data_IF_674584411128
#
_entry.id   IF_674584411128
#
_cell.length_a   1.000
_cell.length_b   1.000
_cell.length_c   1.000
_cell.angle_alpha   90.00
_cell.angle_beta   90.00
_cell.angle_gamma   90.00
#
_symmetry.space_group_name_H-M   'P 1'
#
loop_
_entity.id
_entity.type
_entity.pdbx_description
1 polymer ?
#
# COMPACT_ATOMS: atom_id res chain seq x y z
N UNK A 1 18.96 3.11 -6.60
CA UNK A 1 19.16 1.60 -5.92
C UNK A 1 20.22 1.04 -4.73
N UNK A 2 21.20 2.44 -4.53
CA UNK A 2 22.02 2.67 -3.89
C UNK A 2 21.54 2.03 -1.98
N UNK A 3 20.60 2.75 -1.83
CA UNK A 3 19.69 2.76 -0.63
C UNK A 3 19.33 1.16 -0.14
N UNK A 4 18.84 0.29 -1.43
CA UNK A 4 18.65 -0.76 -0.81
C UNK A 4 19.41 -2.13 -0.94
N UNK A 5 20.81 -1.51 -1.07
CA UNK A 5 22.38 -2.20 -1.23
C UNK A 5 23.02 -2.37 -0.31
N UNK A 6 23.43 -3.66 0.09
CA UNK A 6 23.95 -3.66 1.55
C UNK A 6 23.29 -3.66 3.03
N UNK A 7 22.15 -4.10 2.56
CA UNK A 7 21.26 -4.50 3.98
C UNK A 7 20.30 -5.54 3.61
N UNK A 8 20.97 -6.65 2.76
CA UNK A 8 20.25 -7.49 2.71
C UNK A 8 18.84 -7.71 2.53
N UNK A 9 18.46 -6.57 1.34
CA UNK A 9 16.98 -6.52 0.67
C UNK A 9 17.15 -8.10 -0.23
N UNK A 10 16.25 -8.76 -0.33
CA UNK A 10 15.58 -9.92 -0.93
C UNK A 10 15.08 -9.30 -2.33
N UNK A 11 15.47 -9.64 -3.46
CA UNK A 11 14.84 -9.83 -4.65
C UNK A 11 13.53 -10.20 -4.62
N UNK A 12 12.10 -9.44 -4.92
CA UNK A 12 10.94 -9.84 -5.13
C UNK A 12 10.36 -9.96 -7.06
N UNK A 13 9.98 -11.42 -7.55
CA UNK A 13 9.80 -10.95 -8.76
C UNK A 13 8.11 -11.21 -9.25
N UNK A 14 7.61 -11.57 -7.91
CA UNK A 14 5.63 -11.64 -7.91
C UNK A 14 5.56 -11.85 -6.43
N UNK A 15 3.83 -12.71 -7.03
CA UNK A 15 3.27 -13.04 -5.53
C UNK A 15 2.86 -14.30 -6.06
N UNK A 16 2.93 -15.78 -4.47
CA UNK A 16 2.11 -16.30 -5.05
C UNK A 16 0.75 -16.24 -3.81
N UNK A 17 -0.18 -16.61 -4.84
CA UNK A 17 -1.82 -16.67 -3.97
C UNK A 17 -1.94 -18.27 -3.51
N UNK A 18 -2.75 -18.55 -2.45
CA UNK A 18 -3.16 -19.59 -2.11
C UNK A 18 -4.15 -20.06 -1.23
N UNK A 19 -5.00 -20.75 -1.74
CA UNK A 19 -6.50 -20.91 -1.71
C UNK A 19 -6.74 -22.01 -1.51
N UNK A 20 -7.24 -22.96 -0.10
CA UNK A 20 -8.27 -24.31 -0.09
C UNK A 20 -7.04 -24.70 -0.49
N UNK A 21 -5.69 -25.11 -0.15
CA UNK A 21 -4.39 -26.08 -0.59
C UNK A 21 -3.86 -25.56 -2.31
N UNK A 22 -4.57 -25.13 -3.05
CA UNK A 22 -4.27 -24.51 -4.23
C UNK A 22 -3.50 -23.64 -4.28
N UNK A 23 -2.37 -23.14 -5.20
CA UNK A 23 -1.64 -22.18 -5.81
C UNK A 23 -1.57 -21.85 -6.78
N UNK A 24 -1.44 -20.50 -6.97
CA UNK A 24 -1.12 -19.66 -8.22
C UNK A 24 0.46 -18.88 -8.14
N UNK A 25 1.39 -18.45 -9.13
CA UNK A 25 2.24 -17.62 -9.31
C UNK A 25 1.75 -16.57 -10.03
N UNK A 26 2.33 -15.50 -9.78
CA UNK A 26 2.31 -14.09 -10.17
C UNK A 26 2.93 -13.17 -10.34
N UNK A 27 3.71 -13.51 -11.85
CA UNK A 27 5.21 -13.06 -11.72
C UNK A 27 4.79 -11.64 -12.41
N UNK A 28 5.56 -10.47 -11.92
CA UNK A 28 5.90 -9.51 -12.64
C UNK A 28 6.31 -8.95 -14.28
N UNK A 29 5.72 -8.37 -14.34
CA UNK A 29 5.71 -8.40 -16.43
C UNK A 29 6.69 -7.66 -16.43
N UNK A 30 7.67 -7.90 -16.21
CA UNK A 30 9.67 -7.62 -16.39
C UNK A 30 10.24 -7.41 -17.60
N UNK A 31 9.59 -7.75 -18.45
CA UNK A 31 10.21 -8.25 -19.55
C UNK A 31 10.63 -7.18 -20.56
N UNK A 32 9.66 -5.75 -20.03
CA UNK A 32 10.39 -4.27 -21.11
C UNK A 32 11.30 -3.58 -20.18
N UNK A 33 11.51 -4.33 -18.90
CA UNK A 33 12.54 -3.33 -18.06
C UNK A 33 14.44 -3.87 -18.21
N UNK A 34 14.15 -2.71 -17.60
CA UNK A 34 16.56 -3.55 -17.07
C UNK A 34 16.19 -5.00 -16.02
N UNK A 35 17.14 -5.29 -16.80
CA UNK A 35 17.65 -6.66 -15.66
C UNK A 35 17.81 -6.25 -13.83
N UNK A 36 17.79 -5.35 -13.61
CA UNK A 36 18.10 -5.18 -12.37
C UNK A 36 16.79 -4.91 -11.76
N UNK A 37 15.41 -4.74 -12.59
CA UNK A 37 13.62 -4.05 -12.17
C UNK A 37 13.72 -5.44 -11.51
N UNK A 38 13.33 -5.36 -10.53
CA UNK A 38 12.34 -5.94 -9.23
C UNK A 38 12.09 -5.59 -8.08
N UNK A 39 10.69 -6.17 -7.03
CA UNK A 39 10.40 -5.68 -6.34
C UNK A 39 11.87 -6.02 -5.05
N UNK A 40 11.32 -5.64 -3.92
CA UNK A 40 12.23 -5.00 -2.73
C UNK A 40 11.63 -5.64 -1.76
N UNK A 41 12.55 -6.30 -0.56
CA UNK A 41 11.70 -6.58 0.63
C UNK A 41 13.14 -6.68 1.60
N UNK A 42 12.64 -6.14 2.48
CA UNK A 42 14.12 -5.78 3.41
C UNK A 42 13.22 -5.47 4.66
N UNK A 43 14.11 -5.46 5.84
CA UNK A 43 14.17 -4.96 7.28
C UNK A 43 14.30 -2.88 6.87
N UNK A 44 12.54 -2.62 7.48
CA UNK A 44 12.26 -1.25 6.95
C UNK A 44 13.42 -0.23 7.75
N UNK A 45 14.23 -0.49 9.16
CA UNK A 45 14.73 0.10 9.95
C UNK A 45 16.15 0.02 9.17
N UNK A 46 16.78 -0.87 8.44
CA UNK A 46 18.26 -0.70 7.46
C UNK A 46 17.91 0.29 6.80
N UNK A 47 16.20 -0.02 5.96
CA UNK A 47 16.82 1.01 4.23
C UNK A 47 16.39 2.39 4.79
N UNK A 48 15.81 2.49 6.45
CA UNK A 48 15.45 4.19 6.54
C UNK A 48 16.88 4.42 6.91
N UNK A 49 17.73 3.87 7.27
CA UNK A 49 18.93 4.67 7.96
C UNK A 49 19.80 4.56 6.96
N UNK A 50 19.52 3.71 5.74
CA UNK A 50 20.61 4.42 4.44
C UNK A 50 19.84 5.51 3.74
N UNK A 51 18.85 5.47 3.94
CA UNK A 51 18.49 6.70 3.15
C UNK A 51 18.47 8.30 4.05
N UNK A 52 18.32 7.87 4.94
CA UNK A 52 19.09 8.71 6.23
C UNK A 52 20.78 9.05 5.78
N UNK A 53 21.47 8.12 5.87
CA UNK A 53 22.84 8.45 5.84
C UNK A 53 23.39 9.29 4.23
N UNK A 54 22.69 8.77 3.04
CA UNK A 54 22.62 9.18 2.16
C UNK A 54 22.07 10.80 2.13
N UNK A 55 21.03 10.99 2.89
CA UNK A 55 20.64 12.14 2.75
C UNK A 55 21.75 13.30 3.32
N UNK A 56 22.32 13.03 4.85
CA UNK A 56 23.20 13.43 5.41
C UNK A 56 24.72 13.30 4.60
N UNK A 57 24.88 12.65 3.65
CA UNK A 57 25.83 13.22 2.62
C UNK A 57 26.02 14.10 2.08
N UNK A 58 24.57 14.56 1.64
CA UNK A 58 24.49 16.14 0.71
C UNK A 58 24.78 17.61 1.84
N UNK A 59 25.63 18.09 0.98
CA UNK A 59 26.08 19.48 1.63
C UNK A 59 24.65 20.23 2.02
N UNK A 60 23.70 20.44 1.20
CA UNK A 60 22.88 21.27 1.61
C UNK A 60 21.69 20.85 2.36
N UNK A 61 22.09 19.37 3.40
CA UNK A 61 21.07 18.71 4.30
C UNK A 61 21.74 18.74 5.45
N UNK A 62 20.85 19.51 6.17
CA UNK A 62 21.52 19.23 7.74
C UNK A 62 20.25 18.23 8.62
N UNK A 63 21.01 17.48 8.79
CA UNK A 63 19.87 16.77 9.91
C UNK A 63 20.31 16.88 11.18
N UNK A 64 18.42 16.99 11.96
CA UNK A 64 18.33 17.54 13.39
C UNK A 64 17.62 16.40 14.21
N UNK A 65 17.96 16.06 15.38
CA UNK A 65 17.13 15.23 15.76
C UNK A 65 16.65 15.30 16.95
N UNK A 66 15.45 15.37 16.77
CA UNK A 66 14.43 16.01 18.07
C UNK A 66 13.10 15.88 17.55
N UNK A 67 11.81 16.38 18.23
CA UNK A 67 10.10 15.79 18.16
C UNK A 67 9.88 17.38 17.94
N UNK A 68 9.13 17.55 17.24
CA UNK A 68 8.00 18.96 16.47
C UNK A 68 7.13 18.67 17.34
N UNK A 69 7.09 20.00 18.28
CA UNK A 69 6.22 19.76 19.27
C UNK A 69 4.55 21.21 18.79
N UNK A 70 4.80 21.96 17.91
CA UNK A 70 3.71 22.73 16.86
C UNK A 70 4.42 23.10 15.66
N UNK A 71 3.57 23.94 14.85
CA UNK A 71 3.74 24.33 13.66
C UNK A 71 3.75 26.27 14.15
N UNK A 72 4.59 26.90 13.33
CA UNK A 72 4.78 28.25 13.61
C UNK A 72 3.49 28.95 12.89
N UNK A 73 2.25 29.82 13.24
CA UNK A 73 1.62 30.04 12.10
C UNK A 73 1.33 31.70 12.32
N UNK A 74 1.90 32.41 11.34
CA UNK A 74 1.43 33.36 11.38
C UNK A 74 0.13 34.38 10.31
N UNK A 75 -0.63 34.85 10.73
CA UNK A 75 -1.67 35.33 9.17
C UNK A 75 -2.32 34.19 8.69
N UNK A 76 -2.55 33.04 9.06
CA UNK A 76 -2.74 31.90 8.09
C UNK A 76 -1.76 31.34 7.33
N UNK A 77 -0.39 31.27 7.76
CA UNK A 77 0.85 31.06 6.81
C UNK A 77 1.74 30.10 7.80
N UNK A 78 1.81 29.31 7.61
CA UNK A 78 3.15 28.47 8.35
C UNK A 78 4.55 28.70 7.85
N UNK A 79 5.48 29.19 8.79
CA UNK A 79 6.55 30.03 9.01
C UNK A 79 7.67 29.23 9.37
N UNK A 80 7.64 27.76 9.98
CA UNK A 80 7.94 26.95 10.65
C UNK A 80 7.41 26.13 11.74
N UNK A 81 8.62 25.50 12.14
CA UNK A 81 8.23 24.53 13.30
C UNK A 81 9.03 25.07 14.63
N UNK A 82 8.41 24.70 15.83
CA UNK A 82 8.99 24.30 17.03
C UNK A 82 9.25 22.64 17.16
N UNK A 83 10.16 22.64 17.53
CA UNK A 83 10.88 21.37 18.20
C UNK A 83 11.51 21.05 19.28
N UNK A 84 11.49 20.23 20.22
CA UNK A 84 12.39 19.84 21.67
C UNK A 84 13.68 18.64 20.82
N UNK A 85 14.84 19.27 21.17
CA UNK A 85 16.25 18.89 20.80
C UNK A 85 16.32 17.36 21.93
N UNK A 86 17.49 16.70 21.80
CA UNK A 86 17.62 15.68 22.63
C UNK A 86 17.43 15.76 24.44
N UNK A 87 17.88 16.79 24.28
CA UNK A 87 18.41 17.06 25.72
C UNK A 87 16.79 18.10 26.75
N UNK A 88 15.84 17.88 25.43
CA UNK A 88 14.57 18.40 25.97
C UNK A 88 14.15 19.86 25.99
N UNK A 89 15.26 20.47 25.19
CA UNK A 89 15.52 21.87 25.05
C UNK A 89 14.21 22.40 24.13
N UNK A 90 13.67 23.43 24.17
CA UNK A 90 12.86 24.01 22.84
C UNK A 90 13.86 24.80 21.87
N UNK A 91 13.59 24.13 20.83
CA UNK A 91 14.08 25.14 19.45
C UNK A 91 13.10 25.58 18.82
N UNK A 92 13.72 26.61 17.51
CA UNK A 92 12.64 26.87 16.41
C UNK A 92 13.66 26.94 15.12
N UNK A 93 13.09 26.57 14.37
CA UNK A 93 13.48 26.61 12.74
C UNK A 93 12.36 27.04 11.92
N UNK A 94 12.84 27.88 10.90
CA UNK A 94 11.95 28.80 10.20
C UNK A 94 12.29 28.52 8.64
N UNK A 95 11.09 28.38 8.12
CA UNK A 95 11.69 27.96 6.31
C UNK A 95 10.08 28.42 5.90
N UNK A 96 10.19 28.94 4.63
CA UNK A 96 9.27 29.47 3.65
C UNK A 96 8.33 28.50 3.18
N UNK A 97 8.50 26.96 3.22
CA UNK A 97 7.95 25.44 2.84
C UNK A 97 8.51 24.64 4.25
N UNK A 98 7.65 24.12 4.56
CA UNK A 98 7.61 23.11 5.88
C UNK A 98 6.89 22.09 5.09
N UNK A 99 7.43 20.59 4.89
CA UNK A 99 7.06 19.79 4.34
C UNK A 99 6.57 18.59 5.85
N UNK A 100 5.52 17.98 6.21
CA UNK A 100 4.72 17.21 7.39
C UNK A 100 5.05 15.89 6.95
N UNK A 101 5.42 14.77 7.63
CA UNK A 101 5.23 13.63 7.48
C UNK A 101 5.10 12.69 8.59
N UNK A 102 3.98 11.80 9.13
CA UNK A 102 4.07 11.01 10.25
C UNK A 102 4.07 9.60 9.48
N UNK A 103 5.19 8.86 10.54
CA UNK A 103 5.19 7.42 10.36
C UNK A 103 3.97 6.60 10.36
N UNK A 104 3.43 5.79 9.75
CA UNK A 104 2.72 4.80 10.29
C UNK A 104 3.51 3.20 10.35
N UNK A 105 2.28 2.47 11.47
CA UNK A 105 3.11 1.36 12.20
C UNK A 105 2.00 -0.13 11.64
N UNK A 106 2.20 -1.33 11.38
CA UNK A 106 2.06 -2.76 10.78
C UNK A 106 1.91 -3.30 12.22
N UNK A 107 1.03 -4.54 12.47
CA UNK A 107 1.49 -5.96 12.94
C UNK A 107 2.16 -6.53 12.08
N UNK A 108 3.26 -7.65 12.86
CA UNK A 108 3.57 -8.50 12.48
C UNK A 108 4.95 -9.40 13.08
N UNK A 109 4.64 -10.84 12.64
CA UNK A 109 5.77 -11.51 13.27
C UNK A 109 6.78 -11.66 12.57
N UNK A 110 8.20 -12.27 12.78
CA UNK A 110 9.35 -12.55 12.04
C UNK A 110 9.64 -14.50 12.25
N UNK A 111 9.64 -15.08 11.09
CA UNK A 111 9.99 -15.95 10.96
C UNK A 111 11.37 -16.35 11.29
N UNK A 112 12.04 -17.26 11.37
CA UNK A 112 13.29 -17.30 11.48
C UNK A 112 13.99 -18.64 10.51
N UNK A 113 14.71 -19.01 9.67
CA UNK A 113 15.21 -20.12 9.10
C UNK A 113 13.86 -20.95 8.49
N UNK A 114 13.22 -20.11 7.54
CA UNK A 114 11.38 -20.84 7.16
C UNK A 114 12.12 -20.78 5.18
N UNK A 115 11.84 -21.46 4.67
CA UNK A 115 11.71 -21.95 3.15
C UNK A 115 10.20 -21.53 2.87
N UNK A 116 10.31 -20.59 2.48
CA UNK A 116 8.72 -20.18 1.41
C UNK A 116 8.91 -21.10 0.20
N UNK A 117 7.32 -21.66 0.23
CA UNK A 117 6.67 -22.47 -1.05
C UNK A 117 7.23 -21.67 -2.44
N UNK A 118 7.97 -20.82 -2.90
CA UNK A 118 7.74 -20.01 -4.10
C UNK A 118 9.12 -18.87 -3.63
N UNK A 119 10.12 -19.34 -4.25
CA UNK A 119 11.74 -18.80 -3.79
C UNK A 119 11.01 -17.18 -4.67
N UNK A 120 11.89 -16.36 -4.20
CA UNK A 120 11.49 -14.95 -4.70
C UNK A 120 10.03 -14.32 -5.31
N UNK A 121 9.30 -14.80 -4.29
CA UNK A 121 8.01 -14.70 -4.27
C UNK A 121 7.34 -14.07 -3.12
N UNK A 122 6.45 -12.93 -2.42
CA UNK A 122 5.57 -12.52 -1.43
C UNK A 122 4.38 -13.57 -1.71
N UNK A 123 4.10 -14.00 -0.29
CA UNK A 123 3.08 -15.51 -0.63
C UNK A 123 1.83 -14.26 0.21
N UNK A 124 1.06 -14.78 -0.57
CA UNK A 124 -0.69 -14.51 0.50
C UNK A 124 -1.72 -15.63 -0.05
N UNK A 125 -1.76 -15.84 1.67
CA UNK A 125 -3.11 -16.85 1.59
C UNK A 125 -4.17 -16.26 2.02
N UNK A 126 -4.88 -16.77 0.98
CA UNK A 126 -6.32 -16.45 1.34
C UNK A 126 -7.29 -16.92 2.24
N UNK A 127 -7.15 -16.39 3.65
CA UNK A 127 -7.25 -17.55 4.44
C UNK A 127 -9.00 -16.72 5.09
N UNK A 128 -9.60 -17.70 6.35
CA UNK A 128 -10.57 -17.09 7.56
C UNK A 128 -10.66 -16.82 8.49
N UNK A 129 -10.95 -15.49 8.83
CA UNK A 129 -11.63 -14.86 7.90
C UNK A 129 -10.57 -13.09 7.17
N UNK A 130 -9.60 -13.28 7.20
CA UNK A 130 -8.72 -12.25 6.52
C UNK A 130 -7.33 -13.09 5.86
N UNK A 131 -6.94 -12.18 4.89
CA UNK A 131 -5.74 -12.42 4.51
C UNK A 131 -4.30 -12.58 5.09
N UNK A 132 -3.48 -13.19 5.05
CA UNK A 132 -1.82 -13.70 6.01
C UNK A 132 -1.22 -13.38 4.92
N UNK A 133 -0.32 -12.59 4.76
CA UNK A 133 1.46 -12.17 4.42
C UNK A 133 2.26 -12.57 4.57
N UNK A 134 2.75 -13.65 4.11
CA UNK A 134 4.64 -13.89 4.16
C UNK A 134 5.65 -13.45 3.05
N UNK A 135 6.53 -12.90 3.41
CA UNK A 135 7.82 -12.72 2.35
C UNK A 135 9.29 -12.24 3.32
N UNK A 136 10.21 -12.80 2.25
CA UNK A 136 11.26 -12.97 2.78
C UNK A 136 11.92 -10.99 3.12
N UNK A 137 12.89 -10.89 4.05
CA UNK A 137 13.29 -9.54 4.39
C UNK A 137 14.74 -9.49 4.94
N UNK A 138 15.30 -11.00 4.89
CA UNK A 138 16.71 -11.25 4.44
C UNK A 138 16.94 -12.19 4.48
N UNK A 139 18.19 -13.06 4.12
CA UNK A 139 18.12 -14.12 3.99
C UNK A 139 18.10 -14.99 4.82
N UNK A 140 17.82 -15.15 5.95
CA UNK A 140 17.54 -15.95 7.38
C UNK A 140 15.82 -15.46 7.96
N UNK A 141 15.64 -14.50 7.45
CA UNK A 141 14.00 -13.91 7.69
C UNK A 141 12.50 -13.71 7.06
N UNK A 142 12.08 -14.32 7.42
CA UNK A 142 10.66 -13.91 6.61
C UNK A 142 9.66 -13.23 7.39
N UNK A 143 8.75 -12.16 6.89
CA UNK A 143 8.18 -11.58 7.41
C UNK A 143 6.59 -12.44 7.67
N UNK A 144 5.76 -12.22 8.28
CA UNK A 144 4.82 -13.08 8.32
C UNK A 144 3.58 -11.58 8.66
N UNK A 145 2.46 -11.04 8.58
CA UNK A 145 1.72 -10.52 8.50
C UNK A 145 -0.07 -11.22 8.30
N UNK A 146 -0.42 -10.53 9.54
CA UNK A 146 -1.75 -11.02 9.98
C UNK A 146 -3.00 -10.52 10.23
N UNK A 147 -3.69 -10.19 8.82
CA UNK A 147 -4.67 -9.26 9.36
C UNK A 147 -5.75 -9.60 10.04
N UNK A 148 -6.42 -8.92 10.60
CA UNK A 148 -7.40 -9.42 11.97
C UNK A 148 -8.69 -8.53 11.86
N UNK A 149 -9.68 -8.74 11.37
CA UNK A 149 -10.81 -7.89 10.98
C UNK A 149 -11.67 -7.59 12.04
N UNK A 150 -11.48 -6.27 12.59
CA UNK A 150 -12.44 -5.80 13.40
C UNK A 150 -12.12 -4.72 13.86
N UNK A 151 -12.40 -3.61 15.43
CA UNK A 151 -11.66 -2.64 15.91
C UNK A 151 -11.12 -3.45 17.24
N UNK A 152 -11.37 -4.44 17.37
CA UNK A 152 -10.59 -4.85 18.46
C UNK A 152 -10.13 -6.18 18.09
N UNK A 153 -8.46 -5.97 18.34
CA UNK A 153 -7.79 -6.85 18.21
C UNK A 153 -7.74 -7.92 19.38
N UNK A 154 -7.27 -9.52 19.27
CA UNK A 154 -6.85 -10.30 20.46
C UNK A 154 -5.52 -10.03 20.93
N UNK A 155 -6.00 -10.00 22.94
CA UNK A 155 -4.76 -9.56 23.61
C UNK A 155 -3.53 -10.11 23.57
N UNK A 156 -2.04 -9.35 23.64
CA UNK A 156 -1.33 -10.04 23.60
C UNK A 156 -1.07 -10.36 25.47
N UNK A 157 -1.01 -9.60 26.07
CA UNK A 157 -0.79 -10.15 27.20
C UNK A 157 -1.42 -10.58 28.04
N UNK A 158 -2.57 -11.44 27.71
CA UNK A 158 -3.08 -12.45 28.31
C UNK A 158 -3.34 -14.08 27.55
N UNK A 159 -2.14 -13.49 26.36
CA UNK A 159 -2.35 -14.86 25.69
C UNK A 159 -3.04 -14.94 24.22
N UNK A 160 -4.63 -14.41 24.24
CA UNK A 160 -5.42 -14.28 23.10
C UNK A 160 -4.84 -14.53 22.09
N UNK A 161 -3.87 -13.60 21.91
CA UNK A 161 -3.59 -13.48 20.76
C UNK A 161 -2.80 -14.77 20.10
N UNK A 162 -2.00 -15.29 21.13
CA UNK A 162 -1.08 -16.56 20.94
C UNK A 162 -2.50 -17.84 20.38
N UNK A 163 -3.04 -18.00 21.15
CA UNK A 163 -4.25 -18.83 20.81
C UNK A 163 -4.98 -18.75 19.31
N UNK A 164 -5.38 -17.39 19.11
CA UNK A 164 -6.00 -17.06 17.88
C UNK A 164 -5.03 -17.78 16.83
N UNK A 165 -3.55 -17.08 16.72
CA UNK A 165 -2.70 -17.18 15.75
C UNK A 165 -2.98 -19.04 15.75
N UNK A 166 -2.49 -19.93 16.64
CA UNK A 166 -2.08 -21.26 16.58
C UNK A 166 -3.94 -21.90 16.47
N UNK A 167 -4.78 -21.84 16.68
CA UNK A 167 -6.10 -22.47 16.52
C UNK A 167 -6.44 -21.69 15.13
N UNK A 168 -6.55 -20.67 14.96
CA UNK A 168 -7.49 -19.85 13.95
C UNK A 168 -6.82 -19.77 12.48
N UNK A 169 -5.48 -19.29 12.55
CA UNK A 169 -4.60 -18.84 11.94
C UNK A 169 -3.75 -19.85 11.40
N UNK A 170 -3.01 -20.50 12.09
CA UNK A 170 -2.11 -21.89 11.94
C UNK A 170 -2.75 -23.03 10.95
N UNK A 171 -3.69 -23.73 11.00
CA UNK A 171 -4.09 -24.61 10.48
C UNK A 171 -4.30 -24.26 8.60
N UNK A 172 -4.27 -23.03 8.40
CA UNK A 172 -4.40 -22.43 6.95
C UNK A 172 -3.49 -22.08 6.44
N UNK A 173 -2.55 -22.33 6.97
CA UNK A 173 -0.92 -21.83 6.39
C UNK A 173 -0.25 -22.89 5.82
N UNK A 174 0.41 -23.07 4.84
CA UNK A 174 1.06 -24.02 3.81
C UNK A 174 1.71 -24.78 4.57
N UNK A 175 1.66 -26.06 4.56
CA UNK A 175 2.93 -27.14 5.71
C UNK A 175 4.23 -26.89 5.56
N UNK A 176 4.74 -26.13 4.34
CA UNK A 176 6.37 -25.50 4.60
C UNK A 176 6.28 -24.69 5.57
N UNK A 177 5.68 -23.65 5.68
CA UNK A 177 5.66 -22.48 6.75
C UNK A 177 5.02 -22.77 7.97
N UNK A 178 4.35 -24.01 8.29
CA UNK A 178 3.68 -24.24 9.71
C UNK A 178 4.48 -24.06 10.76
N UNK A 179 5.66 -24.58 10.79
CA UNK A 179 6.17 -25.04 11.82
C UNK A 179 7.27 -24.02 12.45
N UNK A 180 7.81 -23.36 11.40
CA UNK A 180 8.28 -21.54 11.55
C UNK A 180 7.48 -20.56 11.99
N UNK A 181 5.90 -20.96 11.84
CA UNK A 181 4.99 -19.92 11.97
C UNK A 181 4.29 -20.41 13.46
N UNK A 182 4.23 -21.53 14.29
CA UNK A 182 4.03 -22.03 15.20
C UNK A 182 5.40 -21.08 16.47
N UNK A 183 6.58 -22.36 15.98
CA UNK A 183 7.74 -21.47 16.91
C UNK A 183 7.89 -20.17 16.52
N UNK A 184 7.73 -18.92 16.08
CA UNK A 184 7.56 -17.54 16.01
C UNK A 184 6.57 -16.99 16.61
N UNK A 185 5.45 -17.72 17.18
CA UNK A 185 4.37 -17.16 17.26
C UNK A 185 4.70 -17.79 19.01
N UNK A 186 5.30 -18.75 19.23
CA UNK A 186 5.66 -19.12 20.48
C UNK A 186 6.82 -18.57 21.41
N UNK A 187 7.79 -17.72 20.35
CA UNK A 187 8.58 -17.12 20.74
C UNK A 187 8.41 -15.68 21.83
N UNK A 188 6.82 -15.27 21.25
CA UNK A 188 6.20 -14.29 21.55
C UNK A 188 6.63 -12.65 21.08
N UNK A 189 7.73 -12.69 20.59
CA UNK A 189 7.87 -11.18 19.75
C UNK A 189 6.64 -11.00 18.88
N UNK A 190 5.60 -11.10 18.84
CA UNK A 190 4.43 -10.00 18.38
C UNK A 190 4.01 -9.00 18.44
N UNK A 191 4.18 -8.18 16.94
CA UNK A 191 3.82 -6.49 17.68
C UNK A 191 2.64 -6.41 16.69
N UNK A 192 1.54 -5.60 17.30
CA UNK A 192 0.29 -5.03 16.71
C UNK A 192 0.52 -3.45 16.45
N UNK A 193 0.06 -3.23 15.23
CA UNK A 193 -0.32 -1.33 14.68
C UNK A 193 -2.05 -1.79 13.65
N UNK A 194 -2.29 -0.32 14.02
CA UNK A 194 -3.67 -0.39 13.20
C UNK A 194 -3.33 -0.73 11.55
N UNK A 195 -4.81 -0.85 11.37
CA UNK A 195 -4.62 -1.12 9.50
C UNK A 195 -5.53 0.36 9.21
N UNK A 196 -5.18 1.38 9.01
CA UNK A 196 -6.09 2.63 8.92
C UNK A 196 -5.62 3.10 7.30
N UNK A 197 -6.80 3.43 7.01
CA UNK A 197 -7.37 3.69 5.58
C UNK A 197 -7.62 5.61 5.80
N UNK A 198 -7.24 6.57 5.17
CA UNK A 198 -7.17 7.70 5.33
C UNK A 198 -6.88 8.24 3.63
N UNK A 199 -8.21 8.79 3.37
CA UNK A 199 -8.14 9.15 2.05
C UNK A 199 -7.61 10.60 2.00
N UNK A 200 -7.11 10.76 0.44
CA UNK A 200 -6.20 12.53 0.67
C UNK A 200 -7.59 13.45 0.71
N UNK A 201 -7.79 14.67 1.62
CA UNK A 201 -8.12 15.09 1.47
C UNK A 201 -7.62 17.08 1.67
N UNK A 202 -7.30 17.55 0.55
CA UNK A 202 -6.19 18.59 0.27
C UNK A 202 -6.96 19.86 0.95
N UNK A 203 -6.02 20.34 2.14
CA UNK A 203 -6.38 21.64 2.79
C UNK A 203 -4.99 22.43 2.35
N UNK A 204 -5.39 23.47 1.18
CA UNK A 204 -4.10 24.77 0.92
C UNK A 204 -3.71 25.23 2.03
N UNK A 205 -2.68 24.88 2.25
CA UNK A 205 -1.62 25.46 3.75
C UNK A 205 -1.05 26.28 3.15
N UNK A 206 -0.69 27.98 3.40
CA UNK A 206 0.73 28.98 2.69
C UNK A 206 1.53 28.21 4.02
N UNK A 207 2.41 28.24 3.24
CA UNK A 207 3.79 27.67 3.61
C UNK A 207 4.03 26.00 4.40
N UNK A 208 2.96 25.12 4.41
CA UNK A 208 3.04 24.24 4.97
C UNK A 208 2.79 23.19 3.20
N UNK A 209 3.01 21.94 3.35
CA UNK A 209 2.69 21.07 2.81
C UNK A 209 2.61 19.65 3.11
N UNK A 210 1.47 18.80 3.75
CA UNK A 210 0.95 17.36 3.62
C UNK A 210 1.67 16.22 3.05
N UNK A 211 2.89 15.27 3.25
CA UNK A 211 2.83 14.33 2.43
C UNK A 211 3.16 12.65 3.14
N UNK A 212 3.17 11.78 2.47
CA UNK A 212 3.21 10.50 2.83
C UNK A 212 2.12 10.17 3.38
N UNK A 213 2.44 9.03 4.38
CA UNK A 213 1.04 8.42 5.25
C UNK A 213 -0.13 9.38 6.25
N UNK A 214 0.80 10.91 6.44
CA UNK A 214 0.24 11.70 7.41
C UNK A 214 -0.95 12.49 6.32
N UNK A 215 -0.62 12.70 4.71
CA UNK A 215 -1.67 12.67 3.84
C UNK A 215 -2.53 11.80 3.21
N UNK A 216 -2.12 10.60 3.42
CA UNK A 216 -3.28 9.75 2.53
C UNK A 216 -2.21 8.24 2.61
N UNK A 217 -3.46 7.44 3.33
CA UNK A 217 -2.93 5.93 3.91
C UNK A 217 -4.41 5.18 2.91
N UNK A 218 -4.10 4.01 2.68
CA UNK A 218 -4.12 3.64 2.20
C UNK A 218 -4.24 1.98 2.82
N UNK A 219 -4.85 0.79 2.56
CA UNK A 219 -4.92 -0.81 3.12
C UNK A 219 -3.84 -1.01 2.64
N UNK A 220 -2.54 -1.78 3.45
CA UNK A 220 -1.11 -2.63 3.70
C UNK A 220 -0.99 -3.54 2.98
N UNK A 221 -2.22 -4.22 2.45
CA UNK A 221 -2.38 -5.59 1.75
C UNK A 221 -1.11 -5.32 0.56
N UNK A 222 -1.47 -4.27 -0.50
CA UNK A 222 -0.87 -4.19 -1.88
C UNK A 222 0.62 -3.86 -1.53
N UNK A 223 1.19 -3.33 -0.01
CA UNK A 223 2.98 -2.41 0.26
C UNK A 223 2.49 -1.81 -0.70
N UNK A 224 1.86 -0.87 -1.32
CA UNK A 224 2.37 0.30 -2.23
C UNK A 224 2.26 1.21 -1.76
N UNK A 225 2.30 2.11 -0.38
CA UNK A 225 2.47 2.96 0.44
C UNK A 225 4.01 3.71 0.22
N UNK A 226 5.22 3.00 0.51
CA UNK A 226 5.93 3.57 -0.19
C UNK A 226 6.18 3.63 -1.78
N UNK A 227 5.99 3.45 -2.39
CA UNK A 227 5.83 3.47 -4.06
C UNK A 227 4.67 4.75 -4.29
N UNK A 228 3.64 5.25 -3.19
CA UNK A 228 3.08 6.69 -3.76
C UNK A 228 3.62 7.77 -3.15
N UNK A 229 4.45 7.21 -1.71
CA UNK A 229 5.36 8.29 -1.21
C UNK A 229 6.45 8.47 -1.81
N UNK A 230 7.21 7.88 -2.25
CA UNK A 230 7.88 7.72 -3.45
C UNK A 230 7.92 8.45 -5.08
N UNK A 231 6.70 8.10 -5.52
CA UNK A 231 6.14 8.91 -6.07
C UNK A 231 5.79 10.42 -6.03
N UNK A 232 5.41 10.64 -5.14
CA UNK A 232 4.65 11.51 -4.86
C UNK A 232 6.06 12.53 -4.47
N UNK A 233 7.36 12.25 -4.19
CA UNK A 233 8.15 13.15 -4.26
C UNK A 233 8.81 13.35 -5.23
N UNK A 234 9.13 12.74 -6.59
CA UNK A 234 9.07 12.70 -7.58
C UNK A 234 8.14 13.82 -8.40
N UNK A 235 7.06 14.06 -8.02
CA UNK A 235 6.47 15.18 -8.80
C UNK A 235 6.02 16.23 -7.66
N UNK A 236 6.50 16.10 -6.71
CA UNK A 236 7.13 17.18 -5.33
C UNK A 236 8.12 17.95 -6.14
N UNK A 237 9.53 17.35 -6.46
CA UNK A 237 10.77 17.75 -6.93
C UNK A 237 10.41 18.14 -8.33
N UNK A 238 9.54 17.86 -9.11
CA UNK A 238 9.72 18.16 -10.47
C UNK A 238 8.90 19.39 -10.64
N UNK A 239 7.70 19.74 -9.57
CA UNK A 239 7.17 21.20 -9.31
C UNK A 239 8.21 21.75 -8.70
N UNK A 240 8.90 21.56 -7.74
CA UNK A 240 9.86 22.52 -7.15
C UNK A 240 11.12 22.90 -7.38
N UNK A 241 11.60 22.53 -8.69
CA UNK A 241 13.03 22.64 -9.58
C UNK A 241 12.80 23.51 -10.02
N UNK A 242 11.84 24.19 -10.99
CA UNK A 242 11.93 25.71 -11.56
C UNK A 242 11.82 26.84 -10.66
N UNK A 243 11.67 26.88 -9.15
CA UNK A 243 10.65 27.92 -8.45
C UNK A 243 12.67 28.59 -8.11
N UNK A 244 12.55 29.50 -7.81
CA UNK A 244 14.02 30.29 -7.34
C UNK A 244 13.76 30.67 -6.04
N UNK A 245 12.75 31.17 -5.83
CA UNK A 245 12.00 31.55 -4.43
C UNK A 245 10.88 31.02 -4.42
N UNK A 246 10.80 30.92 -2.86
CA UNK A 246 9.33 30.15 -2.06
C UNK A 246 8.91 30.86 -1.03
N UNK A 247 9.76 32.05 -0.93
CA UNK A 247 9.00 33.42 0.12
C UNK A 247 7.64 33.46 -0.08
N UNK A 248 7.12 33.94 -1.08
CA UNK A 248 5.65 34.43 -1.24
C UNK A 248 4.56 32.65 -1.52
N UNK A 249 4.36 32.61 0.17
CA UNK A 249 3.97 31.61 0.40
C UNK A 249 2.44 31.16 -0.13
N UNK A 250 1.25 32.50 -0.18
CA UNK A 250 0.02 32.59 -0.78
C UNK A 250 0.74 31.64 -2.44
N UNK A 251 1.46 31.91 -3.27
CA UNK A 251 1.45 32.11 -4.93
C UNK A 251 1.64 30.21 -5.11
N UNK A 252 2.56 30.48 -4.25
CA UNK A 252 3.69 29.15 -4.10
C UNK A 252 2.68 27.77 -3.41
N UNK A 253 1.51 28.32 -2.45
CA UNK A 253 0.50 27.09 -1.74
C UNK A 253 -0.44 26.96 -3.12
N UNK A 254 -0.73 27.70 -4.12
CA UNK A 254 -1.43 27.94 -5.16
C UNK A 254 -1.08 27.00 -6.79
N UNK A 255 0.27 27.68 -6.39
CA UNK A 255 1.10 26.68 -7.70
C UNK A 255 1.08 25.22 -7.55
N UNK A 256 1.73 25.14 -5.84
CA UNK A 256 1.31 23.53 -5.63
C UNK A 256 0.02 22.92 -4.97
N UNK A 257 -0.77 22.86 -5.38
CA UNK A 257 -2.02 22.46 -6.11
C UNK A 257 -1.90 21.25 -7.23
N UNK A 258 -1.20 21.99 -7.49
CA UNK A 258 -0.97 20.79 -8.85
C UNK A 258 -0.47 19.67 -8.80
N UNK A 259 0.21 19.44 -7.28
CA UNK A 259 0.96 18.33 -6.69
C UNK A 259 -0.41 17.33 -6.43
N UNK A 260 -1.32 18.32 -6.22
CA UNK A 260 -2.73 16.95 -5.68
C UNK A 260 -2.96 16.40 -7.17
N UNK A 261 -3.27 17.09 -8.37
CA UNK A 261 -3.74 16.16 -9.11
C UNK A 261 -2.65 15.49 -10.08
N UNK A 262 -1.58 16.06 -9.82
CA UNK A 262 -0.53 15.73 -10.83
C UNK A 262 -0.23 14.20 -10.01
N UNK A 263 -0.14 13.70 -8.99
CA UNK A 263 -0.38 12.48 -8.40
C UNK A 263 -1.28 11.52 -8.37
N UNK A 264 -2.55 12.00 -9.11
CA UNK A 264 -3.64 11.01 -8.89
C UNK A 264 -3.91 9.61 -9.48
N UNK A 265 -2.85 9.77 -10.72
CA UNK A 265 -2.84 8.46 -11.34
C UNK A 265 -2.12 7.23 -10.77
N UNK A 266 -0.92 7.85 -10.67
CA UNK A 266 -0.27 6.62 -9.39
C UNK A 266 -1.50 6.34 -7.87
N UNK A 267 -1.35 7.49 -7.35
CA UNK A 267 -1.90 7.43 -6.05
C UNK A 267 -3.35 6.64 -6.36
N UNK A 268 -4.37 7.08 -6.60
CA UNK A 268 -5.91 6.69 -6.81
C UNK A 268 -5.88 4.99 -7.35
N UNK A 269 -5.08 4.83 -8.36
CA UNK A 269 -4.65 3.33 -8.73
C UNK A 269 -4.53 2.05 -7.61
N UNK A 270 -3.41 3.15 -6.87
CA UNK A 270 -2.87 2.10 -5.90
C UNK A 270 -3.82 2.20 -4.57
N UNK A 271 -4.44 3.56 -4.57
CA UNK A 271 -5.43 3.45 -3.28
C UNK A 271 -6.90 2.55 -3.96
N UNK A 272 -7.43 2.54 -4.99
CA UNK A 272 -8.34 1.75 -5.06
C UNK A 272 -7.92 0.01 -5.39
N UNK A 273 -7.19 0.22 -5.90
CA UNK A 273 -6.66 -1.47 -5.63
C UNK A 273 -6.70 -1.94 -4.20
N UNK A 274 -5.92 -1.79 -3.29
CA UNK A 274 -5.76 -1.52 -2.29
C UNK A 274 -6.55 -2.43 -1.15
N UNK A 275 -7.93 -1.44 -1.53
CA UNK A 275 -8.96 -1.15 -0.85
C UNK A 275 -9.91 -1.76 -1.33
N UNK A 276 -10.04 -2.37 -2.86
CA UNK A 276 -10.68 -3.27 -3.68
C UNK A 276 -10.63 -4.68 -3.45
N UNK A 277 -9.28 -5.30 -3.54
CA UNK A 277 -8.79 -5.97 -2.90
C UNK A 277 -9.00 -6.68 -2.04
N UNK A 278 -8.24 -6.04 -0.85
CA UNK A 278 -8.87 -6.19 0.56
C UNK A 278 -10.55 -6.49 0.63
N UNK A 279 -11.57 -6.20 0.07
CA UNK A 279 -12.63 -6.13 0.06
C UNK A 279 -13.46 -7.65 -0.17
N UNK A 280 -12.54 -7.95 -1.45
CA UNK A 280 -12.77 -9.04 -2.08
C UNK A 280 -12.01 -10.41 -1.68
N UNK A 281 -10.84 -10.32 -0.73
CA UNK A 281 -9.99 -11.19 -0.19
C UNK A 281 -10.78 -11.75 0.69
N UNK A 282 -10.86 -10.59 1.69
CA UNK A 282 -11.66 -11.05 2.80
C UNK A 282 -12.97 -12.01 2.97
N UNK A 283 -13.11 -13.21 4.17
CA UNK A 283 -14.18 -13.68 4.23
C UNK A 283 -15.72 -13.38 4.00
N UNK A 284 -16.60 -14.05 3.52
CA UNK A 284 -17.79 -12.83 3.93
C UNK A 284 -18.88 -14.17 4.15
N UNK A 285 -19.89 -13.84 4.56
CA UNK A 285 -21.15 -15.02 4.41
C UNK A 285 -21.76 -14.83 3.80
N UNK A 286 -21.89 -13.69 2.91
CA UNK A 286 -22.28 -13.36 1.46
C UNK A 286 -21.91 -14.17 0.41
N UNK A 287 -22.47 -15.14 -0.39
CA UNK A 287 -22.40 -16.11 -1.07
C UNK A 287 -21.89 -15.38 -2.68
N UNK A 288 -22.31 -14.17 -2.94
CA UNK A 288 -22.13 -13.29 -4.30
C UNK A 288 -20.24 -13.15 -3.80
N UNK A 289 -20.02 -12.30 -2.31
CA UNK A 289 -18.90 -11.67 -2.14
C UNK A 289 -17.64 -13.39 -2.35
N UNK A 290 -18.40 -14.26 -1.69
CA UNK A 290 -17.68 -15.78 -1.86
C UNK A 290 -17.41 -15.80 -3.17
N UNK A 291 -18.00 -15.55 -4.63
CA UNK A 291 -17.85 -16.13 -5.51
C UNK A 291 -16.73 -15.03 -6.45
N UNK A 292 -17.16 -13.90 -5.95
CA UNK A 292 -16.18 -12.87 -6.61
C UNK A 292 -14.57 -12.94 -5.82
N UNK A 293 -14.31 -13.67 -4.82
CA UNK A 293 -13.28 -14.26 -4.04
C UNK A 293 -13.06 -15.26 -5.00
N UNK A 294 -13.10 -16.17 -5.37
CA UNK A 294 -13.29 -17.54 -5.85
C UNK A 294 -12.61 -17.12 -7.44
N UNK A 295 -13.85 -16.17 -8.44
CA UNK A 295 -13.65 -15.90 -9.44
C UNK A 295 -12.05 -14.95 -9.52
N UNK A 296 -11.92 -14.11 -8.95
CA UNK A 296 -10.76 -13.18 -8.87
C UNK A 296 -9.12 -14.74 -8.88
N UNK A 297 -9.30 -15.50 -7.68
CA UNK A 297 -8.22 -16.27 -7.66
C UNK A 297 -8.48 -16.97 -9.06
N UNK A 298 -9.07 -17.31 -9.14
CA UNK A 298 -9.17 -18.28 -10.77
C UNK A 298 -9.18 -17.68 -12.35
N UNK A 299 -9.39 -16.26 -12.06
CA UNK A 299 -9.28 -15.42 -12.77
C UNK A 299 -7.76 -15.38 -12.91
N UNK A 300 -6.77 -14.67 -12.15
CA UNK A 300 -5.69 -14.82 -11.56
C UNK A 300 -4.83 -16.24 -12.54
N UNK A 301 -5.28 -16.83 -11.88
CA UNK A 301 -4.68 -18.40 -12.53
C UNK A 301 -4.52 -18.58 -14.33
N UNK A 302 -4.95 -17.54 -14.71
CA UNK A 302 -5.62 -17.73 -16.30
C UNK A 302 -4.47 -17.80 -16.90
N UNK A 303 -3.05 -16.73 -16.29
CA UNK A 303 -2.04 -16.43 -16.67
C UNK A 303 -2.51 -15.65 -17.91
N UNK A 304 -1.41 -15.31 -18.71
CA UNK A 304 -1.15 -13.94 -19.85
C UNK A 304 -1.75 -12.99 -19.50
N UNK A 305 -2.43 -12.38 -20.23
CA UNK A 305 -3.44 -10.47 -19.73
C UNK A 305 -4.01 -10.50 -18.79
N UNK A 306 -4.59 -11.96 -18.16
CA UNK A 306 -5.43 -12.17 -16.87
C UNK A 306 -4.94 -11.84 -15.55
N UNK A 307 -3.44 -11.90 -15.72
CA UNK A 307 -2.24 -12.32 -14.56
C UNK A 307 -1.20 -11.13 -14.63
N UNK A 308 -1.06 -10.66 -15.76
CA UNK A 308 0.13 -9.82 -16.25
C UNK A 308 -0.53 -8.12 -15.93
N UNK A 309 -1.71 -8.02 -16.12
CA UNK A 309 -2.48 -6.73 -16.24
C UNK A 309 -2.85 -6.28 -14.39
N UNK A 310 -3.23 -7.59 -14.13
CA UNK A 310 -3.30 -6.76 -12.76
C UNK A 310 -2.40 -6.51 -11.73
N UNK A 311 -1.33 -7.48 -12.18
CA UNK A 311 -0.23 -7.37 -11.57
C UNK A 311 0.98 -6.46 -12.08
N UNK A 312 0.56 -5.78 -12.73
CA UNK A 312 1.35 -4.67 -13.21
C UNK A 312 0.94 -3.16 -12.54
N UNK A 313 -0.62 -3.20 -12.10
CA UNK A 313 -1.34 -1.96 -11.26
C UNK A 313 -0.82 -2.24 -9.82
N UNK A 314 -0.66 -3.95 -9.48
CA UNK A 314 -0.13 -4.06 -7.71
C UNK A 314 1.35 -3.34 -7.89
N UNK A 315 2.24 -3.73 -8.91
CA UNK A 315 3.65 -3.29 -8.42
C UNK A 315 4.03 -1.90 -8.86
N UNK A 316 2.91 -1.16 -9.31
CA UNK A 316 3.06 0.40 -9.49
C UNK A 316 3.80 0.39 -11.18
N UNK A 317 3.94 -0.47 -11.78
CA UNK A 317 4.93 -0.65 -13.22
C UNK A 317 3.85 0.17 -14.16
N UNK A 318 2.18 0.24 -13.92
CA UNK A 318 1.84 0.47 -15.33
C UNK A 318 0.55 1.18 -14.47
N UNK A 319 0.62 2.10 -12.99
CA UNK A 319 -1.30 2.94 -12.79
C UNK A 319 -2.14 3.11 -13.60
N UNK A 320 -2.39 2.59 -14.39
CA UNK A 320 -3.41 3.20 -15.04
C UNK A 320 -5.19 2.86 -14.82
N UNK A 321 -5.53 3.91 -13.87
CA UNK A 321 -7.06 3.76 -13.57
C UNK A 321 -7.82 3.20 -14.37
N UNK A 322 -8.18 3.55 -15.83
CA UNK A 322 -9.00 2.47 -16.72
C UNK A 322 -8.81 1.34 -16.91
N UNK A 323 -7.42 0.71 -16.50
CA UNK A 323 -7.07 -0.72 -16.59
C UNK A 323 -7.57 -1.59 -15.90
N UNK A 324 -7.61 -0.99 -14.40
CA UNK A 324 -7.84 -1.25 -12.85
C UNK A 324 -9.36 -1.57 -12.98
N UNK A 325 -10.22 -0.45 -13.37
CA UNK A 325 -11.55 -0.88 -13.26
C UNK A 325 -12.40 -1.97 -14.39
N UNK A 326 -11.63 -2.06 -15.76
CA UNK A 326 -11.62 -3.09 -16.73
C UNK A 326 -11.83 -4.14 -16.00
N UNK A 327 -9.98 -4.82 -15.25
CA UNK A 327 -9.88 -5.80 -14.49
C UNK A 327 -10.65 -6.64 -13.59
N UNK A 328 -11.38 -5.49 -12.82
CA UNK A 328 -12.28 -5.19 -12.06
C UNK A 328 -13.18 -6.35 -12.35
N UNK A 329 -13.92 -5.28 -13.23
CA UNK A 329 -15.18 -5.97 -14.17
C UNK A 329 -15.06 -6.87 -14.63
N UNK A 330 -13.65 -7.38 -15.34
CA UNK A 330 -13.51 -8.62 -16.42
C UNK A 330 -13.58 -9.81 -14.85
N UNK A 331 -13.00 -9.37 -13.63
CA UNK A 331 -13.29 -10.49 -13.01
C UNK A 331 -14.87 -10.90 -12.65
N UNK A 332 -15.50 -9.65 -12.10
CA UNK A 332 -17.20 -10.01 -12.14
C UNK A 332 -17.79 -10.68 -13.06
N UNK A 333 -17.53 -10.17 -14.26
CA UNK A 333 -17.90 -10.74 -15.31
C UNK A 333 -17.58 -12.45 -15.71
N UNK A 334 -16.35 -12.31 -15.20
CA UNK A 334 -15.79 -13.99 -15.07
C UNK A 334 -16.72 -14.89 -14.56
N UNK A 335 -16.64 -14.23 -13.00
CA UNK A 335 -17.49 -15.05 -12.03
C UNK A 335 -18.72 -14.90 -12.15
N UNK A 336 -19.59 -14.23 -13.19
CA UNK A 336 -21.12 -14.54 -13.45
C UNK A 336 -20.80 -15.49 -14.44
N UNK A 337 -19.63 -16.13 -15.75
CA UNK A 337 -19.79 -16.64 -16.55
C UNK A 337 -19.81 -18.19 -15.96
N UNK A 338 -18.72 -18.23 -14.67
CA UNK A 338 -18.86 -19.81 -13.62
C UNK A 338 -19.89 -19.95 -13.31
N UNK A 339 -20.71 -18.76 -12.77
CA UNK A 339 -21.77 -19.40 -12.33
C UNK A 339 -22.90 -20.03 -13.50
N UNK A 340 -23.12 -19.18 -14.79
CA UNK A 340 -24.23 -19.67 -15.45
C UNK A 340 -23.56 -21.11 -16.45
N UNK A 341 -22.95 -21.55 -16.37
CA UNK A 341 -22.05 -22.81 -16.98
C UNK A 341 -22.24 -23.91 -15.76
N UNK A 342 -22.38 -25.10 -16.30
CA UNK A 342 -23.01 -25.35 -17.21
C UNK A 342 -24.63 -25.11 -17.77
N UNK A 343 -25.37 -25.09 -16.72
CA UNK A 343 -27.02 -24.41 -16.95
C UNK A 343 -26.60 -23.21 -16.32
N UNK A 344 -27.83 -22.04 -16.60
CA UNK A 344 -27.90 -21.01 -16.30
C UNK A 344 -29.47 -20.90 -15.01
N UNK A 345 -29.44 -21.64 -13.98
CA UNK A 345 -30.31 -21.62 -12.98
C UNK A 345 -30.50 -20.37 -12.33
N UNK A 346 -31.98 -20.30 -12.19
CA UNK A 346 -32.38 -18.69 -12.03
C UNK A 346 -31.74 -18.72 -10.13
N UNK A 347 -31.59 -19.24 -9.88
CA UNK A 347 -30.98 -18.98 -8.61
C UNK A 347 -29.36 -18.36 -8.93
N UNK A 348 -28.51 -19.04 -9.86
CA UNK A 348 -27.15 -19.02 -9.94
C UNK A 348 -27.14 -17.40 -11.14
N UNK A 349 -28.27 -17.25 -11.90
CA UNK A 349 -28.46 -15.85 -12.18
C UNK A 349 -28.85 -14.80 -11.36
N UNK A 350 -29.54 -15.16 -10.21
CA UNK A 350 -29.68 -13.96 -9.33
C UNK A 350 -28.45 -13.78 -8.54
N UNK A 351 -27.48 -14.71 -7.63
CA UNK A 351 -26.51 -14.77 -7.45
C UNK A 351 -25.06 -13.91 -8.58
N UNK A 352 -25.29 -14.08 -9.82
CA UNK A 352 -24.43 -13.52 -10.63
C UNK A 352 -24.78 -11.53 -10.49
N UNK A 353 -25.92 -11.75 -10.71
CA UNK A 353 -26.42 -10.32 -11.07
C UNK A 353 -26.11 -9.51 -9.45
N UNK A 354 -26.71 -10.36 -8.52
CA UNK A 354 -25.61 -10.07 -6.74
C UNK A 354 -24.71 -9.78 -7.18
N UNK A 355 -23.69 -10.76 -7.56
CA UNK A 355 -21.64 -10.26 -8.11
C UNK A 355 -21.28 -9.13 -8.51
N UNK A 356 -22.07 -8.43 -9.51
CA UNK A 356 -21.99 -7.53 -10.26
C UNK A 356 -22.49 -6.11 -9.38
N UNK A 357 -23.73 -6.21 -9.08
CA UNK A 357 -24.01 -4.99 -7.71
C UNK A 357 -22.81 -4.98 -6.68
N UNK A 358 -22.78 -5.95 -6.47
CA UNK A 358 -21.62 -6.10 -5.01
C UNK A 358 -20.14 -5.25 -5.49
N UNK A 359 -19.91 -5.95 -6.90
CA UNK A 359 -18.52 -5.11 -7.24
C UNK A 359 -18.65 -3.67 -8.00
N UNK A 360 -19.10 -3.77 -8.21
CA UNK A 360 -20.20 -1.89 -8.53
C UNK A 360 -20.38 -1.13 -7.14
N UNK A 361 -21.17 -2.07 -5.70
CA UNK A 361 -21.14 -1.51 -4.60
C UNK A 361 -19.34 -0.98 -3.75
N UNK A 362 -18.67 -1.96 -4.34
CA UNK A 362 -17.17 -1.62 -3.72
C UNK A 362 -16.30 -0.75 -4.59
N UNK A 363 -16.17 -0.89 -6.18
CA UNK A 363 -15.49 0.00 -6.44
C UNK A 363 -15.87 1.69 -7.07
N UNK A 364 -17.21 1.76 -7.40
CA UNK A 364 -17.96 3.15 -6.88
C UNK A 364 -17.35 3.85 -6.11
N UNK A 365 -17.91 3.75 -4.77
CA UNK A 365 -17.96 4.55 -3.68
C UNK A 365 -15.89 4.93 -3.43
N UNK A 366 -15.16 3.92 -3.55
CA UNK A 366 -13.39 4.49 -3.75
C UNK A 366 -13.22 5.29 -4.91
N UNK A 367 -13.94 5.10 -6.07
CA UNK A 367 -13.67 5.60 -7.19
C UNK A 367 -13.96 7.26 -7.13
N UNK A 368 -15.03 7.46 -6.52
CA UNK A 368 -16.18 8.74 -5.99
C UNK A 368 -14.85 9.30 -4.59
N UNK A 369 -14.67 8.73 -3.99
CA UNK A 369 -13.63 9.31 -2.90
C UNK A 369 -12.55 9.57 -3.32
N UNK A 370 -11.88 9.10 -4.81
CA UNK A 370 -10.77 9.76 -5.35
C UNK A 370 -11.02 10.59 -6.02
N UNK A 371 -12.44 10.83 -6.57
CA UNK A 371 -12.30 12.25 -7.58
C UNK A 371 -12.28 11.41 -9.23
N UNK A 372 -13.36 11.54 -9.62
CA UNK A 372 -13.64 10.23 -10.73
C UNK A 372 -12.87 11.57 -12.11
N UNK A 373 -13.14 12.84 -12.22
CA UNK A 373 -12.19 13.50 -13.20
C UNK A 373 -10.62 13.48 -12.81
N UNK A 374 -10.00 13.52 -11.72
CA UNK A 374 -8.93 14.16 -11.02
C UNK A 374 -8.12 12.49 -11.60
N UNK A 375 -8.83 11.37 -11.56
CA UNK A 375 -8.74 9.71 -11.28
C UNK A 375 -8.34 9.52 -13.17
N UNK A 376 -9.21 10.04 -13.75
CA UNK A 376 -9.59 9.31 -15.26
C UNK A 376 -9.04 10.91 -16.33
N UNK A 377 -9.35 11.79 -15.97
CA UNK A 377 -9.28 13.06 -16.70
C UNK A 377 -8.30 14.19 -16.10
N UNK A 378 -7.30 13.90 -15.75
CA UNK A 378 -6.37 14.89 -14.85
C UNK A 378 -6.18 15.99 -15.76
N UNK A 379 -5.81 16.21 -17.29
CA UNK A 379 -5.52 16.94 -18.30
C UNK A 379 -6.38 17.78 -18.21
N UNK A 380 -7.81 17.71 -17.75
CA UNK A 380 -9.21 18.45 -17.98
C UNK A 380 -9.19 19.10 -16.70
N UNK A 381 -8.38 19.37 -15.29
CA UNK A 381 -8.72 19.86 -14.20
C UNK A 381 -7.17 21.29 -14.70
N UNK A 382 -7.44 22.74 -14.02
CA UNK A 382 -7.17 23.88 -14.25
C UNK A 382 -5.40 23.86 -13.95
N UNK A 383 -5.53 22.96 -12.32
CA UNK A 383 -4.34 22.99 -11.78
C UNK A 383 -3.10 22.06 -12.41
N UNK A 384 -3.51 21.48 -13.63
CA UNK A 384 -2.26 20.17 -14.47
C UNK A 384 -1.68 21.03 -15.14
N UNK A 385 -1.76 22.23 -15.52
CA UNK A 385 -0.87 23.19 -16.28
C UNK A 385 -0.75 24.48 -15.81
N UNK A 386 -0.17 24.81 -14.48
CA UNK A 386 -0.21 25.47 -13.36
C UNK A 386 1.58 25.49 -14.04
N UNK A 387 2.02 26.86 -14.29
CA UNK A 387 3.37 27.26 -14.85
C UNK A 387 4.06 27.78 -13.38
N UNK A 388 5.34 27.81 -13.18
CA UNK A 388 5.53 28.63 -12.14
C UNK A 388 5.86 30.06 -12.25
N UNK A 389 5.40 30.78 -11.30
CA UNK A 389 5.02 32.06 -11.83
C UNK A 389 6.48 32.98 -11.22
#
# INVERSE_FOLDING_TARGET
TDCVEGIDAQRVFGYALFKDGKHTQLAYPLEKFHSDVSGRSFHNGRFIQRMREKAASLPNVRLVQGSVTSLLEENGTIKGVQYKNKDGEQQTAYAPLTIVDVPSCFVGLVLENCDLPCANHGHVILGDPSPILFYPISSTEVRCLVDVPGQKVPSISNGEMTTYLKTVVAPQIPKQIYDSFVAAVDKGNIRTMPNRSMPAAPYPTPGALLMGDAFNMRHPLTGGGMTVALSDIVVLRNLLRPLKDLNDAPTLCKYLESFYTLRKPVASTINTLAGALYKVFCASPDKARQEMREACFDYLSLGGVFSSGPVSLLSGLNPRPLSLVLHFFAVAVYGVGRLLVPFPWPKRIWIGARLILGASGIIFPIIKAEGVRQMFFPATVPAYYRAPR
#
